data_IF_669054927623
#
_entry.id   IF_669054927623
#
_cell.length_a   1.000
_cell.length_b   1.000
_cell.length_c   1.000
_cell.angle_alpha   90.00
_cell.angle_beta   90.00
_cell.angle_gamma   90.00
#
_symmetry.space_group_name_H-M   'P 1'
#
loop_
_entity.id
_entity.type
_entity.pdbx_description
1 polymer ?
#
# COMPACT_ATOMS: atom_id res chain seq x y z
N UNK A 1 -13.70 -24.21 -14.84
CA UNK A 1 -12.88 -23.54 -14.63
C UNK A 1 -11.84 -23.15 -15.64
N UNK A 2 -11.76 -21.88 -16.73
CA UNK A 2 -10.83 -21.97 -17.93
C UNK A 2 -9.71 -20.74 -17.02
N UNK A 3 -8.71 -21.35 -18.03
CA UNK A 3 -7.24 -20.76 -17.14
C UNK A 3 -7.40 -18.67 -17.14
N UNK A 4 -8.16 -17.73 -18.16
CA UNK A 4 -8.56 -16.85 -17.96
C UNK A 4 -9.56 -15.98 -16.78
N UNK A 5 -10.37 -17.25 -16.61
CA UNK A 5 -11.14 -17.08 -15.26
C UNK A 5 -9.82 -16.93 -13.45
N UNK A 6 -9.17 -18.58 -14.29
CA UNK A 6 -8.41 -18.40 -12.76
C UNK A 6 -6.89 -17.17 -12.40
N UNK A 7 -7.26 -16.66 -13.86
CA UNK A 7 -5.83 -15.63 -13.90
C UNK A 7 -6.90 -14.24 -13.83
N UNK A 8 -7.50 -13.94 -13.68
CA UNK A 8 -8.69 -12.67 -13.49
C UNK A 8 -8.89 -12.33 -11.93
N UNK A 9 -9.09 -14.29 -11.26
CA UNK A 9 -9.20 -13.98 -9.77
C UNK A 9 -7.99 -13.71 -9.32
N UNK A 10 -6.74 -14.30 -9.60
CA UNK A 10 -5.19 -13.73 -8.91
C UNK A 10 -5.21 -12.63 -8.84
N UNK A 11 -5.51 -11.69 -10.05
CA UNK A 11 -5.13 -9.81 -10.22
C UNK A 11 -6.04 -9.56 -9.48
N UNK A 12 -7.19 -9.73 -9.20
CA UNK A 12 -8.41 -9.54 -8.42
C UNK A 12 -7.84 -9.45 -7.50
N UNK A 13 -7.21 -10.46 -6.23
CA UNK A 13 -6.48 -10.87 -5.15
C UNK A 13 -5.22 -10.21 -4.88
N UNK A 14 -4.36 -9.42 -6.13
CA UNK A 14 -3.54 -8.89 -5.99
C UNK A 14 -3.80 -7.56 -5.92
N UNK A 15 -4.80 -6.71 -6.82
CA UNK A 15 -5.60 -5.60 -6.84
C UNK A 15 -5.88 -5.22 -4.90
N UNK A 16 -6.75 -6.45 -4.47
CA UNK A 16 -7.08 -6.15 -3.01
C UNK A 16 -5.93 -6.28 -2.07
N UNK A 17 -4.87 -7.00 -2.23
CA UNK A 17 -3.35 -7.45 -1.54
C UNK A 17 -2.53 -6.77 -1.42
N UNK A 18 -2.17 -6.06 -2.98
CA UNK A 18 -1.47 -5.30 -2.72
C UNK A 18 -0.56 -4.10 -3.47
N UNK A 19 -1.88 -3.55 -4.22
CA UNK A 19 -1.57 -2.37 -4.70
C UNK A 19 -1.94 -1.14 -3.66
N UNK A 20 -0.52 -0.83 -3.89
CA UNK A 20 -0.98 0.40 -2.70
C UNK A 20 -0.24 1.75 -2.97
N UNK A 21 -0.47 3.01 -2.24
CA UNK A 21 -0.65 4.54 -2.72
C UNK A 21 0.07 4.96 -1.59
N UNK A 22 1.31 6.19 -1.46
CA UNK A 22 1.46 6.88 -0.17
C UNK A 22 1.00 7.61 0.48
N UNK A 23 0.70 7.92 1.33
CA UNK A 23 0.11 8.54 2.55
C UNK A 23 -0.15 10.02 1.61
N UNK A 24 -1.84 10.52 1.36
CA UNK A 24 -2.42 11.60 0.94
C UNK A 24 -2.10 11.95 -0.32
N UNK A 25 -1.79 10.62 -1.52
CA UNK A 25 -1.75 10.47 -2.49
C UNK A 25 -3.34 10.98 -3.73
N UNK A 26 -3.98 10.32 -2.36
CA UNK A 26 -5.61 10.34 -2.74
C UNK A 26 -6.17 11.39 -1.72
N UNK A 27 -7.18 11.89 -1.35
CA UNK A 27 -8.26 12.69 -0.50
C UNK A 27 -9.30 12.64 -0.90
N UNK A 28 -10.52 12.02 0.44
CA UNK A 28 -11.90 11.77 0.55
C UNK A 28 -12.49 13.19 0.82
N UNK A 29 -12.99 13.50 -0.48
CA UNK A 29 -14.16 14.48 -0.22
C UNK A 29 -15.23 14.22 0.64
N UNK A 30 -15.94 15.41 1.43
CA UNK A 30 -17.31 15.41 1.75
C UNK A 30 -18.12 14.80 1.80
N UNK A 31 -18.76 14.41 0.02
CA UNK A 31 -19.30 13.85 -0.15
C UNK A 31 -19.04 12.30 -0.50
N UNK A 32 -17.92 11.81 -0.18
CA UNK A 32 -17.46 10.56 -0.13
C UNK A 32 -16.92 10.44 -1.42
N UNK A 33 -16.43 11.18 -2.53
CA UNK A 33 -15.77 10.74 -3.58
C UNK A 33 -14.43 10.83 -2.79
N UNK A 34 -13.33 9.78 -3.70
CA UNK A 34 -12.18 9.66 -3.31
C UNK A 34 -11.67 10.31 -4.89
N UNK A 35 -10.64 10.89 -4.42
CA UNK A 35 -10.15 11.78 -5.80
C UNK A 35 -8.28 11.88 -5.23
N UNK A 36 -7.64 11.84 -6.79
CA UNK A 36 -6.17 12.02 -6.36
C UNK A 36 -5.96 13.74 -6.10
N UNK A 37 -5.08 13.42 -4.63
CA UNK A 37 -4.69 14.66 -4.36
C UNK A 37 -3.41 15.42 -5.13
N UNK A 38 -4.21 16.79 -5.61
CA UNK A 38 -3.86 17.58 -6.45
C UNK A 38 -2.32 18.54 -5.68
N UNK A 39 -2.59 18.40 -4.47
CA UNK A 39 -1.54 19.15 -3.25
C UNK A 39 -0.68 18.54 -3.05
N UNK A 40 -0.60 17.01 -3.60
CA UNK A 40 0.44 16.04 -3.16
C UNK A 40 1.68 16.56 -3.66
N UNK A 41 2.47 16.94 -2.79
CA UNK A 41 4.06 16.46 -3.07
C UNK A 41 5.20 15.71 -3.00
N UNK A 42 4.74 13.91 -2.47
CA UNK A 42 5.70 13.29 -2.22
C UNK A 42 5.47 13.51 -0.12
N UNK A 43 5.87 12.16 -0.32
CA UNK A 43 6.00 11.89 1.32
C UNK A 43 7.52 12.35 1.73
N UNK A 44 8.07 12.84 2.96
CA UNK A 44 9.83 13.16 3.09
C UNK A 44 10.33 11.67 3.04
N UNK A 45 11.51 11.88 2.95
CA UNK A 45 12.68 10.66 3.59
C UNK A 45 12.29 10.23 4.72
N UNK A 46 11.73 10.75 6.12
CA UNK A 46 11.56 10.39 6.85
C UNK A 46 10.21 9.45 7.05
N UNK A 47 9.03 9.84 6.36
CA UNK A 47 8.05 9.40 6.14
C UNK A 47 8.10 8.27 5.22
N UNK A 48 8.67 8.28 4.46
CA UNK A 48 8.77 6.68 3.21
C UNK A 48 9.45 6.02 3.70
N UNK A 49 9.90 5.83 5.55
CA UNK A 49 10.71 5.12 6.05
C UNK A 49 9.95 4.18 6.55
N UNK A 50 8.45 4.29 6.95
CA UNK A 50 7.36 3.90 7.89
C UNK A 50 6.68 3.19 7.01
N UNK A 51 6.06 2.11 7.05
CA UNK A 51 5.32 1.46 6.99
C UNK A 51 3.84 1.87 6.52
N UNK A 52 3.71 3.00 8.16
CA UNK A 52 2.29 3.75 8.27
C UNK A 52 1.95 4.45 7.22
N UNK A 53 3.01 5.64 6.28
CA UNK A 53 2.73 5.87 5.15
C UNK A 53 2.38 5.65 4.12
N UNK A 54 1.93 3.67 3.69
CA UNK A 54 1.82 3.45 2.58
C UNK A 54 0.40 2.66 2.82
N UNK A 55 -0.50 3.09 2.17
CA UNK A 55 -1.92 2.86 2.37
C UNK A 55 -2.29 1.81 1.02
N UNK A 56 -3.55 0.52 1.51
CA UNK A 56 -4.00 0.05 0.27
C UNK A 56 -5.35 0.58 -0.74
N UNK A 57 -5.19 0.99 -1.82
CA UNK A 57 -5.93 1.57 -2.64
C UNK A 57 -7.05 0.73 -3.13
N UNK A 58 -7.87 0.55 -2.00
CA UNK A 58 -8.89 -0.40 -2.44
C UNK A 58 -10.05 0.16 -0.90
N UNK A 59 -11.14 0.04 -1.07
CA UNK A 59 -12.50 0.50 0.28
C UNK A 59 -11.39 -0.10 1.39
N UNK A 60 -11.63 0.41 2.52
CA UNK A 60 -10.94 0.12 4.13
C UNK A 60 -11.75 -1.15 4.46
N UNK A 61 -11.27 -2.04 4.25
CA UNK A 61 -12.00 -3.60 5.21
C UNK A 61 -12.08 -3.56 6.89
N UNK A 62 -10.86 -3.27 7.39
CA UNK A 62 -9.91 -3.08 9.03
C UNK A 62 -10.34 -1.74 9.23
N UNK A 63 -10.39 -0.45 8.76
CA UNK A 63 -11.00 0.73 9.37
C UNK A 63 -12.55 0.91 10.55
N UNK A 64 -13.28 -0.25 10.02
CA UNK A 64 -14.30 0.04 11.38
C UNK A 64 -13.25 -0.71 12.77
N UNK A 65 -12.89 -1.33 12.78
CA UNK A 65 -12.41 -2.53 13.71
C UNK A 65 -11.47 -1.70 14.25
N UNK A 66 -10.92 -0.88 14.19
CA UNK A 66 -9.71 -0.08 15.13
C UNK A 66 -10.38 0.99 15.90
N UNK A 67 -9.67 1.09 17.00
CA UNK A 67 -10.18 1.87 18.69
C UNK A 67 -10.41 3.18 18.19
N UNK A 68 -11.59 3.11 19.03
CA UNK A 68 -12.32 4.74 18.67
C UNK A 68 -11.06 5.96 19.00
N UNK A 69 -10.19 5.56 19.92
CA UNK A 69 -8.86 6.30 20.02
C UNK A 69 -8.30 6.99 19.40
N UNK A 70 -7.84 5.41 18.65
CA UNK A 70 -6.93 6.12 17.41
C UNK A 70 -7.32 5.99 15.95
N UNK A 71 -8.74 5.93 16.15
CA UNK A 71 -9.73 6.50 14.43
C UNK A 71 -9.89 8.23 14.96
N UNK A 72 -9.54 8.44 16.22
CA UNK A 72 -10.04 9.62 16.54
C UNK A 72 -8.39 10.77 16.19
N UNK A 73 -7.60 10.38 16.29
CA UNK A 73 -6.17 10.57 15.57
C UNK A 73 -5.87 11.23 13.99
N UNK A 74 -6.58 9.97 13.70
CA UNK A 74 -6.38 10.32 12.21
C UNK A 74 -7.19 11.11 11.03
N UNK A 75 -6.60 11.91 10.32
CA UNK A 75 -6.94 12.94 9.51
C UNK A 75 -7.83 12.21 8.46
N UNK A 76 -9.59 12.17 8.54
CA UNK A 76 -10.66 11.42 8.05
C UNK A 76 -10.62 12.00 6.33
N UNK A 77 -9.59 12.75 5.66
CA UNK A 77 -9.56 13.46 4.21
C UNK A 77 -8.36 11.98 3.63
N UNK A 78 -7.32 12.14 4.53
CA UNK A 78 -5.95 11.33 3.90
C UNK A 78 -5.83 9.72 4.57
N UNK A 79 -6.51 9.83 5.62
CA UNK A 79 -5.96 8.53 6.39
C UNK A 79 -7.51 7.71 6.66
N UNK A 80 -8.16 7.70 5.16
CA UNK A 80 -9.13 6.89 5.05
C UNK A 80 -9.21 5.71 4.42
N UNK A 81 -7.96 5.09 4.08
CA UNK A 81 -7.25 3.79 3.94
C UNK A 81 -7.11 2.73 5.04
N UNK A 82 -7.08 1.84 4.47
CA UNK A 82 -6.06 0.93 5.64
C UNK A 82 -4.40 0.72 5.33
N UNK A 83 -3.44 1.10 6.26
CA UNK A 83 -2.10 0.85 6.40
C UNK A 83 -1.79 -0.72 6.06
N UNK A 84 -0.81 -0.64 5.35
CA UNK A 84 -0.12 -1.85 5.36
C UNK A 84 0.83 -1.93 6.16
N UNK A 85 1.39 -1.44 7.51
CA UNK A 85 2.00 -1.59 8.84
C UNK A 85 0.70 -2.39 9.74
N UNK A 86 -0.08 -2.62 9.86
CA UNK A 86 -1.53 -3.49 10.20
C UNK A 86 -1.74 -4.98 9.33
N UNK A 87 -0.85 -4.95 8.25
CA UNK A 87 -1.20 -6.45 7.21
C UNK A 87 0.05 -7.66 8.50
N UNK A 88 -0.74 -8.49 8.41
CA UNK A 88 -0.62 -10.02 8.30
C UNK A 88 0.17 -11.01 7.60
N UNK A 89 1.41 -11.66 7.71
CA UNK A 89 1.73 -11.73 8.93
C UNK A 89 2.64 -10.16 9.28
N UNK A 90 2.84 -9.92 10.70
CA UNK A 90 3.82 -8.68 11.00
C UNK A 90 5.75 -8.94 9.77
N UNK A 91 5.77 -7.65 8.95
CA UNK A 91 7.11 -7.87 8.46
C UNK A 91 6.51 -8.29 6.93
N UNK A 92 5.88 -8.62 6.31
CA UNK A 92 5.54 -9.08 5.06
C UNK A 92 5.69 -8.33 4.03
N UNK A 93 6.11 -7.03 4.32
CA UNK A 93 6.53 -5.50 3.32
C UNK A 93 8.00 -5.14 3.74
N UNK A 94 8.88 -4.86 2.79
CA UNK A 94 10.19 -4.33 3.24
C UNK A 94 10.11 -2.76 1.90
N UNK A 95 10.65 -2.09 3.02
CA UNK A 95 11.08 -0.32 2.45
C UNK A 95 12.29 -0.24 2.22
N UNK A 96 12.82 -0.40 1.29
CA UNK A 96 14.56 -0.52 0.29
C UNK A 96 14.38 0.90 -0.12
N UNK A 97 15.90 2.08 0.43
CA UNK A 97 15.84 3.14 0.09
C UNK A 97 17.34 2.75 -0.97
N UNK A 98 17.05 3.28 -2.06
CA UNK A 98 18.26 3.45 -3.06
C UNK A 98 18.45 4.90 -3.66
N UNK A 99 20.21 4.80 -4.06
CA UNK A 99 20.49 6.13 -4.55
C UNK A 99 20.64 7.06 -3.93
N UNK A 100 20.87 6.97 -2.78
CA UNK A 100 21.21 7.73 -1.57
C UNK A 100 19.55 8.40 -0.91
N UNK A 101 18.92 7.87 -1.04
CA UNK A 101 17.62 7.83 -0.42
C UNK A 101 16.04 8.87 -0.97
N UNK A 102 17.17 9.00 -3.37
CA UNK A 102 15.89 9.40 -3.83
C UNK A 102 15.00 8.81 -4.48
N UNK A 103 15.03 7.28 -4.04
CA UNK A 103 14.74 6.22 -4.46
C UNK A 103 14.06 5.31 -3.37
N UNK A 104 12.79 5.24 -3.20
CA UNK A 104 12.11 4.03 -2.08
C UNK A 104 11.42 3.27 -2.93
N UNK A 105 11.57 2.14 -2.83
CA UNK A 105 10.79 0.96 -2.96
C UNK A 105 9.94 0.08 -1.74
N UNK A 106 8.75 0.13 -1.89
CA UNK A 106 8.19 -0.95 -1.38
C UNK A 106 7.66 -2.39 -1.79
N UNK A 107 8.10 -3.71 -1.30
CA UNK A 107 8.21 -4.68 -1.82
C UNK A 107 7.25 -5.64 -0.99
N UNK A 108 6.16 -6.11 -1.38
CA UNK A 108 5.33 -7.43 -0.96
C UNK A 108 6.19 -8.66 -0.70
N UNK A 109 6.63 -9.16 0.74
CA UNK A 109 6.94 -10.65 0.45
C UNK A 109 5.96 -12.17 0.71
N UNK A 110 4.34 -10.93 0.49
CA UNK A 110 3.39 -12.28 0.24
C UNK A 110 3.43 -12.51 -0.94
N UNK A 111 3.43 -11.49 -2.33
CA UNK A 111 2.91 -11.42 -3.84
C UNK A 111 4.52 -10.92 -4.19
N UNK A 112 5.81 -12.09 -4.14
CA UNK A 112 6.74 -11.89 -4.56
C UNK A 112 6.86 -11.39 -5.86
N UNK A 113 7.47 -10.20 -6.18
CA UNK A 113 7.68 -9.62 -7.62
C UNK A 113 6.72 -8.49 -7.60
N UNK A 114 6.10 -8.19 -6.65
CA UNK A 114 5.26 -6.50 -6.17
C UNK A 114 6.14 -5.32 -5.73
N UNK A 115 6.10 -4.43 -6.10
CA UNK A 115 6.77 -3.45 -6.26
C UNK A 115 6.11 -1.82 -6.49
N UNK A 116 5.81 -1.16 -5.66
CA UNK A 116 6.07 0.10 -5.20
C UNK A 116 7.05 0.79 -5.32
N UNK A 117 7.58 1.84 -6.39
CA UNK A 117 7.95 2.78 -6.29
C UNK A 117 7.85 4.36 -5.78
N UNK A 118 8.37 4.92 -5.15
CA UNK A 118 8.16 6.34 -4.87
C UNK A 118 9.77 7.43 -5.05
N UNK A 119 9.16 8.36 -5.02
CA UNK A 119 10.84 9.69 -5.26
C UNK A 119 10.23 10.42 -4.08
N UNK A 120 10.92 10.43 -3.12
CA UNK A 120 10.60 11.02 -1.95
C UNK A 120 10.21 12.62 -2.18
N UNK A 121 9.46 13.55 -1.62
CA UNK A 121 9.31 15.03 -2.30
C UNK A 121 9.37 15.16 -3.53
N UNK A 122 8.69 14.47 -4.06
CA UNK A 122 7.82 14.55 -5.24
C UNK A 122 6.87 13.60 -5.62
N UNK A 123 5.93 14.39 -6.26
CA UNK A 123 4.34 13.33 -6.17
C UNK A 123 4.44 12.14 -7.37
N UNK A 124 5.78 11.66 -7.61
CA UNK A 124 6.38 10.63 -8.60
C UNK A 124 6.19 9.19 -7.87
N UNK A 125 5.04 8.72 -7.77
CA UNK A 125 5.13 7.01 -7.49
C UNK A 125 4.53 6.09 -8.54
N UNK A 126 4.40 4.80 -8.25
CA UNK A 126 3.80 3.69 -9.11
C UNK A 126 4.26 2.59 -8.67
N UNK A 127 3.15 1.52 -9.17
CA UNK A 127 3.90 0.20 -8.55
C UNK A 127 3.62 -0.81 -10.08
N UNK A 128 4.09 -1.77 -10.28
CA UNK A 128 4.27 -2.78 -10.79
C UNK A 128 4.20 -4.19 -10.39
N UNK A 129 3.78 -5.37 -11.16
CA UNK A 129 3.83 -6.71 -10.76
C UNK A 129 4.75 -7.26 -11.59
N UNK A 130 5.70 -8.18 -11.19
CA UNK A 130 6.41 -9.09 -12.71
C UNK A 130 6.74 -9.97 -11.71
N UNK A 131 5.83 -11.42 -11.91
CA UNK A 131 6.13 -12.66 -11.09
C UNK A 131 5.31 -13.69 -11.91
N UNK A 132 5.28 -14.52 -11.19
CA UNK A 132 4.36 -16.19 -11.45
C UNK A 132 2.45 -15.91 -11.00
N UNK A 133 2.28 -14.77 -10.57
CA UNK A 133 0.97 -14.74 -9.87
C UNK A 133 1.15 -16.09 -8.26
N UNK A 134 2.12 -16.34 -8.01
CA UNK A 134 2.14 -17.57 -6.99
C UNK A 134 1.93 -16.04 -5.37
N UNK A 135 1.13 -16.62 -4.73
CA UNK A 135 1.08 -16.02 -3.04
C UNK A 135 1.87 -17.11 -2.38
N UNK A 136 2.78 -16.67 -1.55
CA UNK A 136 4.15 -17.04 -0.19
C UNK A 136 2.97 -17.34 0.72
N UNK A 137 2.04 -18.50 0.78
CA UNK A 137 1.78 -19.04 2.01
C UNK A 137 2.80 -19.51 3.20
N UNK A 138 4.38 -19.26 2.99
CA UNK A 138 4.94 -20.23 3.74
C UNK A 138 5.81 -18.96 4.77
N UNK A 139 5.65 -17.77 3.83
CA UNK A 139 6.15 -16.58 4.96
C UNK A 139 6.07 -16.67 6.25
N UNK A 140 4.92 -16.49 6.94
CA UNK A 140 4.92 -17.15 8.51
C UNK A 140 6.04 -18.01 9.26
N UNK A 141 6.43 -18.78 7.94
CA UNK A 141 7.32 -19.68 8.55
C UNK A 141 8.87 -19.13 8.59
N UNK A 142 9.04 -18.33 8.03
CA UNK A 142 10.14 -17.78 7.33
C UNK A 142 10.57 -16.65 8.45
N UNK A 143 9.79 -15.62 8.76
CA UNK A 143 9.90 -14.63 9.99
C UNK A 143 9.82 -15.16 11.03
#
# INVERSE_FOLDING_TARGET
MKEEDRLAAIIYRMEEEVVIVPRGAFIRMYNGQVVRNKSFEGLTCAEASKLLSYFHCRPPVNMSNKPLAERAKLDKAIDFLDTIEDDNPEGCWVIQFERGGNLVLVKSLLWIGYVLYHLPSTNKYGSIYVGTGEYNIDLPFMI
#
